data_IF_224995000565
#
_entry.id   IF_224995000565
#
_cell.length_a   1.000
_cell.length_b   1.000
_cell.length_c   1.000
_cell.angle_alpha   90.00
_cell.angle_beta   90.00
_cell.angle_gamma   90.00
#
_symmetry.space_group_name_H-M   'P 1'
#
loop_
_entity.id
_entity.type
_entity.pdbx_description
1 polymer ?
#
# COMPACT_ATOMS: atom_id res chain seq x y z
N UNK A 1 -7.46 -8.66 61.56
CA UNK A 1 -7.60 -10.00 61.29
C UNK A 1 -8.61 -9.91 60.29
N UNK A 2 -8.98 -10.50 58.91
CA UNK A 2 -9.68 -10.38 57.99
C UNK A 2 -8.71 -11.38 56.99
N UNK A 3 -8.58 -12.90 57.38
CA UNK A 3 -8.15 -13.86 56.31
C UNK A 3 -8.83 -13.89 54.68
N UNK A 4 -8.44 -13.68 53.75
CA UNK A 4 -8.66 -13.76 52.34
C UNK A 4 -8.49 -15.03 51.49
N UNK A 5 -9.08 -15.94 51.32
CA UNK A 5 -8.86 -17.57 50.90
C UNK A 5 -8.74 -17.32 49.66
N UNK A 6 -7.65 -17.62 49.28
CA UNK A 6 -6.84 -17.96 47.72
C UNK A 6 -7.43 -19.16 46.89
N UNK A 7 -8.49 -19.36 45.94
CA UNK A 7 -9.27 -20.55 45.68
C UNK A 7 -8.39 -20.79 44.08
N UNK A 8 -8.00 -21.92 44.19
CA UNK A 8 -7.02 -22.72 43.48
C UNK A 8 -8.46 -23.12 42.12
N UNK A 9 -7.80 -23.19 41.16
CA UNK A 9 -8.56 -23.69 40.22
C UNK A 9 -7.86 -25.04 39.25
N UNK A 10 -8.17 -26.26 39.33
CA UNK A 10 -7.70 -27.24 39.01
C UNK A 10 -7.16 -27.60 37.65
N UNK A 11 -5.89 -28.21 37.05
CA UNK A 11 -5.86 -28.62 35.77
C UNK A 11 -6.35 -30.01 35.35
N UNK A 12 -6.94 -29.76 34.22
CA UNK A 12 -7.30 -31.24 33.26
C UNK A 12 -6.69 -32.03 32.87
N UNK A 13 -5.70 -32.85 32.93
CA UNK A 13 -5.10 -33.48 32.22
C UNK A 13 -5.83 -34.57 31.25
N UNK A 14 -5.61 -34.13 29.90
CA UNK A 14 -6.42 -35.52 29.00
C UNK A 14 -5.32 -36.27 28.59
N UNK A 15 -6.02 -37.43 28.68
CA UNK A 15 -5.50 -38.35 28.39
C UNK A 15 -5.22 -38.88 26.60
N UNK A 16 -4.54 -39.82 26.21
CA UNK A 16 -4.59 -40.32 25.45
C UNK A 16 -5.04 -41.49 25.20
N UNK A 17 -5.85 -42.03 23.88
CA UNK A 17 -6.33 -43.15 23.95
C UNK A 17 -5.90 -43.26 22.53
N UNK A 18 -5.42 -43.97 22.07
CA UNK A 18 -4.61 -44.92 21.06
C UNK A 18 -5.71 -46.27 20.78
N UNK A 19 -6.39 -46.39 19.62
CA UNK A 19 -7.13 -47.84 19.12
C UNK A 19 -6.32 -48.23 17.91
N UNK A 20 -5.36 -49.15 17.38
CA UNK A 20 -5.55 -49.32 16.41
C UNK A 20 -6.20 -50.02 15.33
N UNK A 21 -6.44 -50.14 14.37
CA UNK A 21 -7.01 -51.40 13.95
C UNK A 21 -7.60 -51.30 12.19
N UNK A 22 -7.85 -52.01 11.02
CA UNK A 22 -6.47 -52.34 10.29
C UNK A 22 -7.08 -52.67 8.81
N UNK A 23 -5.78 -52.71 7.92
CA UNK A 23 -5.93 -52.83 6.52
C UNK A 23 -7.27 -53.24 5.83
N UNK A 24 -7.53 -52.38 4.31
CA UNK A 24 -8.12 -52.97 3.33
C UNK A 24 -7.76 -52.37 2.19
N UNK A 25 -7.11 -53.12 1.30
CA UNK A 25 -6.43 -52.89 -0.30
C UNK A 25 -7.54 -52.19 -1.03
N UNK A 26 -7.59 -51.26 -1.90
CA UNK A 26 -8.11 -51.08 -3.07
C UNK A 26 -7.00 -49.95 -3.99
N UNK A 27 -6.86 -50.75 -5.48
CA UNK A 27 -5.93 -49.99 -6.48
C UNK A 27 -6.57 -48.83 -6.92
N UNK A 28 -5.86 -47.89 -6.74
CA UNK A 28 -5.77 -46.31 -7.37
C UNK A 28 -5.87 -46.24 -8.38
N UNK A 29 -6.40 -44.94 -9.59
CA UNK A 29 -6.21 -44.81 -10.79
C UNK A 29 -5.09 -44.07 -10.84
N UNK A 30 -4.48 -43.91 -12.14
CA UNK A 30 -3.27 -43.47 -12.72
C UNK A 30 -3.48 -41.83 -12.12
N UNK A 31 -1.98 -41.61 -12.53
CA UNK A 31 -1.83 -39.80 -12.12
C UNK A 31 -1.93 -38.56 -13.47
N UNK A 32 -2.83 -37.80 -13.35
CA UNK A 32 -2.99 -36.99 -14.38
C UNK A 32 -1.76 -35.99 -14.84
N UNK A 33 -1.61 -35.74 -15.70
CA UNK A 33 -0.38 -35.21 -16.71
C UNK A 33 -0.11 -33.61 -15.93
N UNK A 34 0.66 -32.94 -16.41
CA UNK A 34 1.16 -31.50 -16.26
C UNK A 34 0.74 -30.77 -17.33
N UNK A 35 0.03 -29.82 -16.73
CA UNK A 35 -0.41 -28.78 -17.67
C UNK A 35 -1.25 -28.13 -16.87
N UNK A 36 -1.10 -26.65 -15.69
CA UNK A 36 -1.76 -25.53 -14.93
C UNK A 36 -1.50 -24.73 -15.08
N UNK A 37 -1.28 -23.58 -15.09
CA UNK A 37 -0.61 -22.17 -15.32
C UNK A 37 -1.72 -21.97 -13.95
N UNK A 38 -1.17 -21.25 -12.93
CA UNK A 38 -2.34 -20.18 -11.84
C UNK A 38 -3.03 -19.49 -12.41
N UNK A 39 -4.41 -19.67 -11.87
CA UNK A 39 -5.13 -18.87 -11.79
C UNK A 39 -5.13 -17.27 -11.95
N UNK A 40 -4.13 -17.50 -10.97
CA UNK A 40 -3.85 -15.51 -10.49
C UNK A 40 -3.50 -14.54 -11.87
N UNK A 41 -3.33 -15.25 -12.95
CA UNK A 41 -3.06 -14.14 -14.12
C UNK A 41 -3.91 -13.70 -14.75
N UNK A 42 -5.09 -14.63 -14.90
CA UNK A 42 -6.45 -14.39 -15.44
C UNK A 42 -7.43 -13.82 -15.62
N UNK A 43 -7.48 -12.90 -13.92
CA UNK A 43 -8.12 -11.93 -13.69
C UNK A 43 -8.09 -10.79 -13.74
N UNK A 44 -6.73 -10.43 -14.12
CA UNK A 44 -6.58 -8.91 -14.89
C UNK A 44 -6.52 -8.78 -15.86
N UNK A 45 -6.98 -9.88 -16.75
CA UNK A 45 -7.40 -9.72 -18.41
C UNK A 45 -9.16 -9.54 -18.65
N UNK A 46 -9.65 -9.97 -17.40
CA UNK A 46 -11.16 -10.47 -17.58
C UNK A 46 -12.41 -8.90 -17.44
N UNK A 47 -11.69 -7.80 -16.81
CA UNK A 47 -12.04 -6.96 -16.20
C UNK A 47 -12.04 -6.02 -17.25
N UNK A 48 -11.24 -5.44 -17.33
CA UNK A 48 -10.97 -4.01 -18.62
C UNK A 48 -11.68 -4.32 -19.43
N UNK A 49 -12.67 -5.10 -20.18
CA UNK A 49 -12.60 -4.61 -22.02
C UNK A 49 -14.49 -5.67 -21.82
N UNK A 50 -15.63 -5.19 -21.10
CA UNK A 50 -16.67 -5.49 -21.27
C UNK A 50 -17.88 -4.57 -20.78
N UNK A 51 -17.49 -3.24 -21.14
CA UNK A 51 -18.56 -1.86 -20.53
C UNK A 51 -18.73 -1.36 -21.99
N UNK A 52 -18.31 -1.96 -23.46
CA UNK A 52 -18.53 -0.62 -24.47
C UNK A 52 -18.92 -1.40 -25.43
N UNK A 53 -19.57 -2.24 -25.31
CA UNK A 53 -20.77 -2.53 -27.11
C UNK A 53 -21.67 -3.31 -26.71
N UNK A 54 -22.57 -2.28 -26.55
CA UNK A 54 -24.17 -2.60 -26.85
C UNK A 54 -24.92 -1.28 -27.11
N UNK A 55 -24.82 -1.15 -28.83
CA UNK A 55 -25.97 -0.20 -29.14
C UNK A 55 -25.12 0.26 -30.60
N UNK A 56 -25.32 -0.26 -31.79
CA UNK A 56 -25.56 -0.10 -33.32
C UNK A 56 -25.83 -0.84 -33.54
N UNK A 57 -26.54 -1.20 -34.16
CA UNK A 57 -27.13 -2.12 -35.59
C UNK A 57 -27.62 -1.09 -36.50
N UNK A 58 -26.90 -1.52 -37.53
CA UNK A 58 -27.67 -1.19 -38.31
C UNK A 58 -27.00 -0.61 -39.90
N UNK A 59 -26.39 -1.18 -41.13
CA UNK A 59 -26.69 -0.90 -42.48
C UNK A 59 -25.10 -1.32 -43.09
N UNK A 60 -24.82 -2.46 -43.39
CA UNK A 60 -24.95 -3.10 -45.03
C UNK A 60 -23.59 -2.10 -45.47
N UNK A 61 -22.35 -3.22 -46.40
CA UNK A 61 -21.52 -3.59 -47.39
C UNK A 61 -20.80 -2.33 -47.90
N UNK A 62 -19.50 -2.88 -48.33
CA UNK A 62 -18.75 -2.24 -49.21
C UNK A 62 -17.27 -2.11 -48.88
N UNK A 63 -16.19 -2.81 -49.64
CA UNK A 63 -15.20 -3.03 -49.87
C UNK A 63 -13.83 -3.16 -49.14
N UNK A 64 -13.38 -4.49 -48.64
CA UNK A 64 -11.97 -4.97 -48.34
C UNK A 64 -10.99 -3.58 -48.88
N UNK A 65 -10.06 -3.05 -48.51
CA UNK A 65 -9.05 -2.65 -48.82
C UNK A 65 -7.53 -2.89 -47.59
N UNK A 66 -6.33 -3.22 -47.92
CA UNK A 66 -5.77 -4.20 -47.30
C UNK A 66 -4.90 -3.21 -45.97
N UNK A 67 -4.59 -3.88 -44.55
CA UNK A 67 -4.47 -3.16 -43.13
C UNK A 67 -2.47 -3.03 -43.42
N UNK A 68 -2.37 -1.49 -43.61
CA UNK A 68 -1.30 -1.32 -43.65
C UNK A 68 -0.74 -1.17 -41.86
N UNK A 69 0.69 -1.97 -41.87
CA UNK A 69 1.26 -2.09 -40.15
C UNK A 69 1.47 -0.60 -39.70
N UNK A 70 0.84 -0.22 -38.75
CA UNK A 70 1.08 1.19 -37.97
C UNK A 70 1.87 0.57 -37.21
N UNK A 71 3.41 0.87 -36.84
CA UNK A 71 4.94 1.44 -36.10
C UNK A 71 4.05 1.05 -34.45
N UNK A 72 3.97 0.15 -33.73
CA UNK A 72 3.93 0.36 -32.07
C UNK A 72 5.33 1.32 -31.96
N UNK A 73 5.08 2.17 -31.75
CA UNK A 73 6.04 3.02 -30.74
C UNK A 73 6.39 2.02 -29.95
N UNK A 74 8.02 1.64 -29.57
CA UNK A 74 7.77 1.17 -27.81
C UNK A 74 7.54 2.31 -27.07
N UNK A 75 6.74 1.82 -25.97
CA UNK A 75 6.84 2.22 -24.54
C UNK A 75 8.07 2.60 -23.90
N UNK A 76 8.44 3.78 -23.62
CA UNK A 76 9.72 4.48 -23.10
C UNK A 76 9.55 3.76 -21.79
N UNK A 77 10.67 2.94 -21.22
CA UNK A 77 10.60 3.23 -19.78
C UNK A 77 10.30 4.16 -18.82
N UNK A 78 9.70 4.32 -17.85
CA UNK A 78 9.54 5.66 -16.87
C UNK A 78 10.65 5.61 -16.74
N UNK A 79 11.38 6.68 -16.78
CA UNK A 79 12.82 6.96 -16.45
C UNK A 79 12.00 7.73 -15.14
N UNK A 80 12.65 6.88 -13.70
CA UNK A 80 12.47 7.62 -12.67
C UNK A 80 13.00 9.35 -12.49
N UNK A 81 12.28 10.39 -12.89
CA UNK A 81 12.08 11.63 -11.99
C UNK A 81 12.88 11.57 -10.51
N UNK A 82 13.68 11.99 -10.44
CA UNK A 82 13.84 12.35 -9.03
C UNK A 82 13.55 13.44 -8.63
N UNK A 83 12.47 13.69 -8.39
CA UNK A 83 11.93 14.88 -7.60
C UNK A 83 12.59 15.44 -6.32
N UNK A 84 13.48 16.30 -6.58
CA UNK A 84 14.15 17.24 -5.94
C UNK A 84 13.20 17.72 -5.09
N UNK A 85 13.45 17.14 -3.37
CA UNK A 85 12.14 18.37 -2.56
C UNK A 85 12.84 19.58 -2.53
N UNK A 86 12.37 20.60 -2.89
CA UNK A 86 12.57 22.41 -2.66
C UNK A 86 10.83 22.38 -2.65
N UNK A 87 10.11 22.64 -1.60
CA UNK A 87 9.16 23.09 -1.40
C UNK A 87 9.19 24.82 -1.72
N UNK A 88 9.23 24.92 -2.95
CA UNK A 88 9.38 26.67 -3.37
C UNK A 88 7.73 26.47 -3.34
N UNK A 89 7.54 27.89 -3.03
CA UNK A 89 5.79 28.08 -3.88
C UNK A 89 6.10 28.57 -4.99
N UNK A 90 5.92 28.12 -6.08
CA UNK A 90 5.95 28.26 -7.44
C UNK A 90 4.42 29.04 -7.80
N UNK A 91 4.53 29.75 -7.23
CA UNK A 91 3.57 31.35 -8.01
C UNK A 91 4.10 32.09 -8.86
N UNK A 92 4.49 31.21 -10.00
CA UNK A 92 4.89 32.02 -11.31
C UNK A 92 3.75 31.82 -12.23
N UNK A 93 3.60 32.68 -12.92
CA UNK A 93 2.43 33.35 -13.90
C UNK A 93 2.04 31.77 -14.80
N UNK A 94 0.80 31.72 -14.90
CA UNK A 94 0.68 30.80 -16.25
C UNK A 94 1.32 30.32 -17.14
N UNK A 95 1.75 29.12 -17.64
CA UNK A 95 2.37 28.64 -18.50
C UNK A 95 1.37 29.06 -19.88
N UNK A 96 2.55 29.58 -20.60
CA UNK A 96 1.54 30.36 -22.22
C UNK A 96 0.99 29.23 -22.83
N UNK A 97 0.95 28.21 -22.96
CA UNK A 97 0.59 26.73 -23.72
C UNK A 97 -0.64 26.86 -23.24
N UNK A 98 -0.49 26.93 -21.77
CA UNK A 98 -2.07 26.54 -20.88
C UNK A 98 -2.69 27.45 -20.90
N UNK A 99 -3.02 29.23 -21.32
CA UNK A 99 -2.81 30.12 -21.45
C UNK A 99 -3.76 30.01 -22.65
N UNK A 100 -2.94 29.85 -23.98
CA UNK A 100 -3.60 29.66 -25.36
C UNK A 100 -4.80 28.87 -25.33
N UNK A 101 -4.07 27.44 -24.86
CA UNK A 101 -5.37 26.37 -24.92
C UNK A 101 -6.90 26.98 -24.24
N UNK A 102 -6.21 27.35 -23.29
CA UNK A 102 -7.47 28.29 -22.07
C UNK A 102 -8.86 29.11 -23.03
N UNK A 103 -7.75 30.03 -23.93
CA UNK A 103 -8.74 31.12 -24.71
C UNK A 103 -9.00 30.16 -25.82
N UNK A 104 -8.34 29.41 -26.09
CA UNK A 104 -9.00 28.72 -27.76
C UNK A 104 -9.98 27.32 -26.94
N UNK A 105 -10.28 27.25 -25.94
CA UNK A 105 -11.64 26.62 -25.45
C UNK A 105 -12.66 27.28 -25.10
N UNK A 106 -11.91 28.66 -24.25
CA UNK A 106 -12.88 29.53 -23.90
C UNK A 106 -13.88 30.34 -25.11
N UNK A 107 -13.47 30.49 -26.01
CA UNK A 107 -13.80 31.14 -27.44
C UNK A 107 -14.87 30.06 -28.13
N UNK A 108 -14.54 29.02 -28.09
CA UNK A 108 -15.68 27.81 -28.11
C UNK A 108 -16.85 27.62 -27.70
N UNK A 109 -16.75 27.68 -26.54
CA UNK A 109 -18.00 27.97 -25.54
C UNK A 109 -18.62 28.75 -25.77
N UNK A 110 -18.03 30.34 -25.83
CA UNK A 110 -19.05 31.58 -26.29
C UNK A 110 -19.25 31.60 -27.80
N UNK A 111 -18.80 30.29 -28.80
CA UNK A 111 -19.35 30.93 -30.06
C UNK A 111 -20.88 29.07 -29.75
N UNK A 112 -20.70 28.97 -28.71
CA UNK A 112 -21.76 27.68 -28.40
C UNK A 112 -21.35 26.39 -28.67
N UNK A 113 -20.45 26.56 -29.26
CA UNK A 113 -19.65 24.84 -29.86
C UNK A 113 -19.11 24.17 -28.43
N UNK A 114 -18.96 23.07 -28.77
CA UNK A 114 -18.13 21.77 -27.44
C UNK A 114 -16.91 21.71 -28.05
N UNK A 115 -16.12 22.36 -27.31
CA UNK A 115 -14.38 22.13 -27.54
C UNK A 115 -14.32 20.95 -27.70
N UNK A 116 -13.07 20.84 -28.49
CA UNK A 116 -12.64 18.62 -28.84
C UNK A 116 -12.44 18.40 -27.73
N UNK A 117 -12.13 17.03 -26.99
CA UNK A 117 -11.70 16.44 -26.06
C UNK A 117 -10.50 17.09 -25.90
N UNK A 118 -9.59 16.54 -27.23
CA UNK A 118 -7.98 16.87 -27.38
C UNK A 118 -7.88 17.98 -26.49
N UNK A 119 -8.30 19.02 -26.49
CA UNK A 119 -7.78 20.52 -26.28
C UNK A 119 -7.85 20.22 -24.55
N UNK A 120 -8.77 19.66 -23.80
CA UNK A 120 -9.10 19.31 -22.47
C UNK A 120 -7.74 18.05 -21.75
N UNK A 121 -7.52 17.63 -23.08
CA UNK A 121 -6.69 16.42 -22.21
C UNK A 121 -5.05 16.92 -22.65
N UNK A 122 -4.97 17.80 -23.39
CA UNK A 122 -3.75 18.53 -23.96
C UNK A 122 -3.52 19.68 -22.73
N UNK A 123 -4.60 20.43 -22.26
CA UNK A 123 -4.78 21.30 -21.31
C UNK A 123 -4.34 20.55 -19.82
N UNK A 124 -4.30 19.92 -19.55
CA UNK A 124 -4.55 18.79 -18.53
C UNK A 124 -2.58 18.34 -17.82
N UNK A 125 -2.51 18.10 -19.65
CA UNK A 125 -0.81 17.52 -19.48
C UNK A 125 0.13 18.66 -19.67
N UNK A 126 -0.59 19.82 -19.65
CA UNK A 126 0.59 20.92 -19.70
C UNK A 126 0.31 21.62 -19.00
N UNK A 127 -0.31 21.02 -17.84
CA UNK A 127 -0.38 22.05 -16.28
C UNK A 127 0.74 21.75 -15.35
N UNK A 128 1.70 22.76 -15.34
CA UNK A 128 3.06 22.75 -14.82
C UNK A 128 2.88 23.01 -13.62
N UNK A 129 2.27 24.44 -13.20
CA UNK A 129 2.13 25.28 -11.95
C UNK A 129 0.48 25.42 -11.05
N UNK A 130 1.07 25.95 -10.04
CA UNK A 130 -0.73 26.22 -9.74
C UNK A 130 -1.51 27.23 -10.31
N UNK A 131 -1.20 28.03 -10.97
CA UNK A 131 -2.13 29.18 -11.64
C UNK A 131 -2.18 28.36 -12.88
N UNK A 132 -2.04 26.99 -13.81
CA UNK A 132 -2.34 26.32 -14.21
C UNK A 132 -3.55 25.57 -14.17
N UNK A 133 -3.19 24.88 -12.53
CA UNK A 133 -4.35 24.31 -12.21
C UNK A 133 -5.62 24.96 -12.14
N UNK A 134 -5.50 26.35 -11.23
CA UNK A 134 -6.22 27.24 -11.37
C UNK A 134 -7.61 27.26 -12.40
N UNK A 135 -6.45 27.83 -13.97
CA UNK A 135 -7.53 27.71 -15.16
C UNK A 135 -7.96 26.56 -15.47
N UNK A 136 -7.35 25.23 -15.59
CA UNK A 136 -7.91 24.07 -15.64
C UNK A 136 -9.16 23.69 -14.88
N UNK A 137 -9.50 24.10 -13.92
CA UNK A 137 -10.63 24.24 -12.52
C UNK A 137 -11.91 24.95 -13.06
N UNK A 138 -11.04 26.27 -14.04
CA UNK A 138 -12.53 27.21 -14.21
C UNK A 138 -12.63 26.95 -15.74
N UNK A 139 -12.06 26.14 -16.43
CA UNK A 139 -12.47 25.68 -17.77
C UNK A 139 -13.32 24.53 -17.52
N UNK A 140 -13.20 23.61 -16.01
CA UNK A 140 -13.71 22.68 -16.40
C UNK A 140 -15.53 22.97 -15.97
N UNK A 141 -15.55 24.03 -14.63
CA UNK A 141 -16.44 24.25 -14.28
C UNK A 141 -17.25 24.93 -15.18
N UNK A 142 -16.66 25.95 -16.56
CA UNK A 142 -17.02 26.77 -17.53
C UNK A 142 -17.98 25.11 -18.46
N UNK A 143 -16.99 24.02 -18.60
CA UNK A 143 -17.57 23.21 -19.48
C UNK A 143 -18.63 22.38 -18.81
N UNK A 144 -18.97 22.10 -17.60
CA UNK A 144 -19.73 21.62 -16.89
C UNK A 144 -21.06 22.46 -17.09
N UNK A 145 -21.01 23.88 -16.82
CA UNK A 145 -22.31 24.81 -17.04
C UNK A 145 -22.82 24.72 -18.50
N UNK A 146 -21.76 24.79 -19.56
CA UNK A 146 -22.11 24.33 -21.02
C UNK A 146 -22.71 23.42 -21.52
N UNK A 147 -22.38 21.75 -20.36
CA UNK A 147 -22.99 20.85 -20.63
C UNK A 147 -24.56 20.70 -20.57
N UNK A 148 -24.78 21.14 -19.25
CA UNK A 148 -25.78 21.04 -18.49
C UNK A 148 -26.95 22.09 -19.16
N UNK A 149 -26.39 23.36 -19.70
CA UNK A 149 -27.09 24.69 -20.50
C UNK A 149 -27.54 24.21 -21.83
N UNK A 150 -26.77 24.08 -22.58
CA UNK A 150 -26.94 23.76 -24.36
C UNK A 150 -27.00 22.60 -25.00
N UNK A 151 -26.22 21.23 -23.53
CA UNK A 151 -26.04 19.69 -24.14
C UNK A 151 -27.31 19.39 -23.64
N UNK A 152 -28.14 19.56 -22.14
CA UNK A 152 -28.92 19.07 -21.44
C UNK A 152 -28.45 17.54 -20.90
N UNK A 153 -27.11 17.56 -21.04
CA UNK A 153 -25.99 16.20 -20.03
C UNK A 153 -26.27 16.58 -18.62
N UNK A 154 -26.97 15.71 -18.12
CA UNK A 154 -26.78 16.03 -16.35
C UNK A 154 -25.97 15.30 -15.86
N UNK A 155 -24.82 14.22 -16.37
CA UNK A 155 -24.19 13.36 -16.21
C UNK A 155 -22.46 14.00 -15.87
N UNK A 156 -21.60 13.91 -14.89
CA UNK A 156 -20.62 14.51 -14.66
C UNK A 156 -19.66 13.60 -15.89
N UNK A 157 -18.21 14.18 -15.42
CA UNK A 157 -17.43 13.37 -16.85
C UNK A 157 -16.91 12.39 -16.12
N UNK A 158 -16.54 11.41 -16.66
CA UNK A 158 -15.86 10.27 -16.45
C UNK A 158 -15.27 9.87 -15.13
N UNK A 159 -14.91 8.70 -14.95
CA UNK A 159 -13.77 8.92 -14.02
C UNK A 159 -12.22 9.00 -13.89
N UNK A 160 -12.08 8.69 -15.53
CA UNK A 160 -10.95 8.54 -16.38
C UNK A 160 -10.22 10.17 -15.92
N UNK A 161 -11.07 11.29 -15.97
CA UNK A 161 -10.95 12.57 -16.15
C UNK A 161 -10.32 13.08 -14.59
N UNK A 162 -11.56 12.65 -14.08
CA UNK A 162 -10.88 12.86 -12.03
C UNK A 162 -9.69 12.24 -11.75
N UNK A 163 -8.92 11.08 -12.70
CA UNK A 163 -8.19 10.62 -12.31
C UNK A 163 -6.95 11.59 -12.49
N UNK A 164 -6.59 11.83 -14.22
CA UNK A 164 -5.96 12.74 -14.76
C UNK A 164 -5.69 14.38 -14.40
N UNK A 165 -6.82 14.62 -13.97
CA UNK A 165 -7.09 16.18 -12.77
C UNK A 165 -6.30 15.67 -11.97
N UNK A 166 -6.17 14.64 -11.21
CA UNK A 166 -5.67 14.31 -9.96
C UNK A 166 -4.35 14.54 -9.76
N UNK A 167 -3.95 13.68 -11.03
CA UNK A 167 -2.26 13.45 -11.40
C UNK A 167 -1.34 15.18 -11.45
N UNK A 168 -2.41 15.57 -12.34
CA UNK A 168 -2.19 17.22 -12.75
C UNK A 168 -1.79 17.89 -11.58
N UNK A 169 -3.15 17.81 -10.55
CA UNK A 169 -2.22 18.49 -8.94
C UNK A 169 -1.60 18.00 -8.56
N UNK A 170 -1.08 16.79 -8.46
CA UNK A 170 -0.06 16.27 -7.65
C UNK A 170 1.12 16.40 -8.03
N UNK A 171 1.57 16.41 -9.48
CA UNK A 171 2.48 17.05 -10.13
C UNK A 171 2.60 18.31 -10.22
N UNK A 172 1.85 19.17 -9.75
CA UNK A 172 1.86 20.67 -10.29
C UNK A 172 1.81 21.11 -8.39
N UNK A 173 2.21 20.64 -7.38
CA UNK A 173 1.82 20.28 -6.06
C UNK A 173 0.16 21.10 -5.50
N UNK A 174 -0.67 21.15 -6.36
CA UNK A 174 -1.94 22.34 -6.05
C UNK A 174 -2.52 21.41 -5.38
N UNK A 175 -2.22 20.80 -4.08
CA UNK A 175 -3.03 19.84 -3.32
C UNK A 175 -4.66 20.18 -2.93
N UNK A 176 -4.85 21.38 -2.69
CA UNK A 176 -6.20 22.30 -2.24
C UNK A 176 -7.38 21.42 -3.70
N UNK A 177 -6.91 22.00 -4.89
CA UNK A 177 -7.01 21.65 -6.03
C UNK A 177 -7.60 20.04 -6.06
N UNK A 178 -6.60 19.29 -6.02
CA UNK A 178 -6.67 17.69 -5.88
C UNK A 178 -7.70 17.34 -4.78
N UNK A 179 -7.43 17.88 -3.23
CA UNK A 179 -8.78 17.72 -2.64
C UNK A 179 -9.58 18.04 -2.79
N UNK A 180 -10.19 19.52 -3.64
CA UNK A 180 -11.52 20.03 -4.50
C UNK A 180 -11.80 18.64 -5.48
N UNK A 181 -10.79 18.22 -6.05
CA UNK A 181 -11.53 16.97 -6.95
C UNK A 181 -11.75 16.08 -6.82
N UNK A 182 -11.47 15.42 -5.34
CA UNK A 182 -12.16 14.22 -4.59
C UNK A 182 -13.49 14.13 -4.25
N UNK A 183 -13.84 15.88 -3.96
CA UNK A 183 -15.46 15.98 -3.36
C UNK A 183 -16.48 14.92 -4.49
N UNK A 184 -16.89 14.22 -3.69
CA UNK A 184 -18.48 13.48 -4.74
C UNK A 184 -19.50 14.74 -5.01
N UNK A 185 -19.35 15.48 -4.21
CA UNK A 185 -20.61 16.86 -4.84
C UNK A 185 -19.32 18.26 -5.36
N UNK A 186 -18.78 17.87 -6.12
CA UNK A 186 -17.50 19.42 -6.83
C UNK A 186 -18.39 19.75 -7.73
N UNK A 187 -18.15 20.97 -8.14
CA UNK A 187 -18.65 22.11 -9.12
C UNK A 187 -18.18 21.69 -10.69
N UNK A 188 -17.03 21.00 -10.90
CA UNK A 188 -16.94 20.66 -11.85
C UNK A 188 -16.86 19.73 -12.41
N UNK A 189 -17.28 19.00 -12.51
CA UNK A 189 -18.29 17.62 -13.06
C UNK A 189 -17.52 16.22 -12.74
N UNK A 190 -16.40 16.22 -11.77
CA UNK A 190 -15.74 15.37 -12.13
C UNK A 190 -15.78 14.59 -10.50
N UNK A 191 -15.74 13.07 -11.45
CA UNK A 191 -16.13 11.60 -10.46
C UNK A 191 -15.16 10.98 -9.94
N UNK A 192 -15.25 11.23 -8.53
CA UNK A 192 -13.58 10.74 -7.82
C UNK A 192 -14.11 8.79 -8.01
N UNK A 193 -12.52 9.12 -7.67
CA UNK A 193 -12.43 7.33 -7.62
C UNK A 193 -11.57 6.92 -6.52
N UNK A 194 -11.39 5.53 -6.16
CA UNK A 194 -10.07 5.66 -5.45
C UNK A 194 -8.66 5.33 -5.65
N UNK A 195 -8.90 5.08 -7.64
CA UNK A 195 -7.37 5.74 -8.69
C UNK A 195 -7.16 7.24 -8.48
N UNK A 196 -8.35 8.16 -8.62
CA UNK A 196 -7.86 9.59 -8.29
C UNK A 196 -6.91 9.87 -6.98
N UNK A 197 -8.07 9.06 -5.71
CA UNK A 197 -7.30 9.24 -4.51
C UNK A 197 -5.49 8.62 -4.28
N UNK A 198 -5.15 7.86 -5.17
CA UNK A 198 -4.43 7.00 -5.08
C UNK A 198 -2.70 8.12 -5.54
N UNK A 199 -3.59 8.96 -6.59
CA UNK A 199 -2.27 9.70 -7.15
C UNK A 199 -1.79 10.81 -5.66
N UNK A 200 -2.72 11.55 -5.04
CA UNK A 200 -2.94 12.45 -4.15
C UNK A 200 -1.88 11.41 -2.77
N UNK A 201 -2.46 10.47 -2.48
CA UNK A 201 -1.89 9.60 -1.63
C UNK A 201 -0.51 9.45 -1.64
N UNK A 202 -0.21 8.61 -3.25
CA UNK A 202 1.01 8.78 -3.48
C UNK A 202 2.23 9.76 -3.02
N UNK A 203 1.69 11.30 -3.89
CA UNK A 203 2.47 12.25 -3.22
C UNK A 203 2.81 12.45 -1.79
N UNK A 204 1.63 12.55 -0.91
CA UNK A 204 1.94 12.16 -0.10
C UNK A 204 3.22 11.58 0.73
N UNK A 205 3.20 10.13 0.71
CA UNK A 205 4.26 9.44 0.74
C UNK A 205 5.12 9.60 0.23
N UNK A 206 5.75 10.60 -0.63
CA UNK A 206 6.85 11.15 -1.32
C UNK A 206 7.14 11.84 -0.27
N UNK A 207 6.47 12.86 -0.18
CA UNK A 207 6.55 13.77 1.30
C UNK A 207 6.46 13.38 2.44
N UNK A 208 6.18 12.14 2.63
CA UNK A 208 6.09 12.16 3.99
C UNK A 208 4.79 12.96 4.65
N UNK A 209 3.82 13.20 4.53
CA UNK A 209 2.66 14.04 4.79
C UNK A 209 1.67 13.40 5.23
N UNK A 210 1.59 12.90 6.58
CA UNK A 210 0.55 12.13 6.82
C UNK A 210 -0.72 13.36 7.57
N UNK A 211 -0.72 14.86 7.71
CA UNK A 211 -2.10 15.60 7.15
C UNK A 211 -2.58 15.17 5.94
N UNK A 212 -2.04 15.37 5.14
CA UNK A 212 -2.66 15.77 3.62
C UNK A 212 -3.32 14.02 3.60
N UNK A 213 -2.55 12.85 4.02
CA UNK A 213 -3.38 11.64 4.00
C UNK A 213 -4.35 11.30 5.02
N UNK A 214 -4.64 11.75 5.96
CA UNK A 214 -5.51 11.86 6.69
C UNK A 214 -6.52 12.51 6.29
N UNK A 215 -6.53 13.81 5.68
CA UNK A 215 -7.67 14.58 4.94
C UNK A 215 -8.11 13.84 3.61
N UNK A 216 -7.06 13.24 2.75
CA UNK A 216 -7.94 12.30 1.83
C UNK A 216 -8.71 10.63 2.38
N UNK A 217 -8.13 10.27 3.18
CA UNK A 217 -8.61 9.01 3.85
C UNK A 217 -10.19 9.50 4.36
N UNK A 218 -10.38 11.16 4.63
CA UNK A 218 -11.44 11.64 5.39
C UNK A 218 -12.30 11.56 4.43
N UNK A 219 -12.12 12.21 3.31
CA UNK A 219 -12.92 12.01 1.93
C UNK A 219 -13.60 10.90 1.17
N UNK A 220 -12.68 10.31 0.94
CA UNK A 220 -13.15 8.98 0.90
C UNK A 220 -13.87 8.01 1.86
N UNK A 221 -13.84 8.48 3.14
CA UNK A 221 -15.13 7.88 3.89
C UNK A 221 -16.08 9.06 3.83
N UNK A 222 -16.14 9.86 3.42
CA UNK A 222 -17.57 10.86 3.30
C UNK A 222 -17.94 10.25 1.74
N UNK A 223 -17.74 10.30 0.94
CA UNK A 223 -17.87 9.55 -0.36
C UNK A 223 -18.06 8.48 -0.66
N UNK A 224 -18.23 7.07 0.57
CA UNK A 224 -18.65 5.62 0.88
C UNK A 224 -17.80 5.04 -0.23
N UNK A 225 -16.31 5.19 -0.63
CA UNK A 225 -15.46 4.62 -1.60
C UNK A 225 -15.10 3.30 -0.97
N UNK A 226 -15.42 2.69 -1.61
CA UNK A 226 -14.55 1.30 -0.96
C UNK A 226 -13.07 1.24 -1.03
N UNK A 227 -12.20 1.14 0.06
CA UNK A 227 -10.96 0.68 0.41
C UNK A 227 -10.39 -0.74 0.25
N UNK A 228 -9.71 -0.10 -0.54
CA UNK A 228 -8.74 -1.24 -1.03
C UNK A 228 -7.12 -1.78 -1.05
N UNK A 229 -6.75 -2.83 -0.61
CA UNK A 229 -5.50 -3.34 -0.38
C UNK A 229 -4.50 -2.40 -0.61
N UNK A 230 -4.04 -1.86 -1.62
CA UNK A 230 -3.06 -1.08 -2.23
C UNK A 230 -3.09 0.49 -1.65
N UNK A 231 -4.47 0.57 -1.18
CA UNK A 231 -4.86 2.44 -0.39
C UNK A 231 -3.89 1.76 1.23
N UNK A 232 -4.06 0.38 1.56
CA UNK A 232 -3.81 0.20 2.87
C UNK A 232 -2.19 0.22 2.73
N UNK A 233 -1.26 -0.46 1.78
CA UNK A 233 -0.35 0.16 1.45
C UNK A 233 0.37 0.94 1.36
N UNK A 234 -0.37 2.01 1.14
CA UNK A 234 0.11 3.14 0.88
C UNK A 234 -0.03 4.00 1.94
N UNK A 235 -1.44 3.80 2.58
CA UNK A 235 -1.63 4.70 3.74
C UNK A 235 -0.47 3.96 5.60
N UNK A 236 0.00 2.63 5.00
CA UNK A 236 1.04 2.24 6.27
C UNK A 236 2.40 2.48 5.96
N UNK A 237 2.92 2.57 5.00
CA UNK A 237 3.88 3.23 4.22
C UNK A 237 4.10 4.34 4.90
N UNK A 238 3.29 5.13 4.69
CA UNK A 238 2.74 6.81 5.33
C UNK A 238 3.00 7.17 6.51
N UNK A 239 2.36 5.96 7.65
CA UNK A 239 2.39 6.11 9.01
C UNK A 239 3.36 5.32 9.62
N UNK A 240 4.43 4.99 9.11
CA UNK A 240 5.61 4.19 9.17
C UNK A 240 6.66 4.91 9.32
N UNK A 241 7.13 5.83 7.86
CA UNK A 241 7.93 6.94 7.32
C UNK A 241 7.69 7.95 8.64
N UNK A 242 6.39 8.58 8.91
CA UNK A 242 5.85 9.29 9.29
C UNK A 242 6.36 8.94 11.42
N UNK A 243 6.59 7.76 11.20
CA UNK A 243 6.53 7.35 12.91
C UNK A 243 5.17 7.62 14.00
N UNK A 244 3.89 7.38 13.10
CA UNK A 244 2.85 7.40 13.76
C UNK A 244 1.89 6.31 13.90
N UNK A 245 1.99 5.24 14.92
CA UNK A 245 2.20 4.26 15.35
C UNK A 245 0.31 4.46 15.75
N UNK A 246 0.10 5.48 16.15
CA UNK A 246 -1.92 5.26 16.89
C UNK A 246 -2.41 5.64 15.42
N UNK A 247 -1.97 6.13 14.08
CA UNK A 247 -3.02 5.94 13.20
C UNK A 247 -2.59 4.73 12.34
N UNK A 248 -1.39 3.99 12.20
CA UNK A 248 -1.23 2.68 11.83
C UNK A 248 -2.54 2.20 12.32
N UNK A 249 -2.50 1.84 13.73
CA UNK A 249 -3.58 0.76 14.64
C UNK A 249 -5.37 1.36 14.26
N UNK A 250 -5.20 3.06 14.20
CA UNK A 250 -6.55 3.17 13.32
C UNK A 250 -6.93 2.97 12.39
N UNK A 251 -6.41 2.95 10.91
CA UNK A 251 -6.45 2.52 9.80
C UNK A 251 -6.31 1.26 9.87
N UNK A 252 -5.51 0.31 10.62
CA UNK A 252 -5.73 -1.25 10.50
C UNK A 252 -7.33 -1.83 10.52
N UNK A 253 -7.45 -1.15 11.79
CA UNK A 253 -8.89 -1.61 12.16
C UNK A 253 -10.59 -1.19 11.72
N UNK A 254 -10.22 0.08 10.34
CA UNK A 254 -10.61 0.34 9.69
C UNK A 254 -10.42 -0.23 8.40
N UNK A 255 -9.87 -0.84 7.95
CA UNK A 255 -9.59 -1.68 6.76
C UNK A 255 -9.88 -3.04 7.09
N UNK A 256 -9.59 -3.74 8.25
CA UNK A 256 -10.13 -5.04 9.21
C UNK A 256 -11.77 -5.13 9.01
N UNK A 257 -12.45 -4.11 9.77
CA UNK A 257 -14.12 -3.26 9.40
C UNK A 257 -14.58 -3.57 8.37
N UNK A 258 -13.76 -3.05 6.91
CA UNK A 258 -13.81 -3.35 5.50
C UNK A 258 -13.96 -4.90 4.79
N UNK A 259 -13.58 -5.06 5.57
CA UNK A 259 -13.59 -6.50 5.23
C UNK A 259 -12.11 -6.51 3.89
N UNK A 260 -11.08 -5.84 4.37
CA UNK A 260 -10.23 -5.53 2.92
C UNK A 260 -9.23 -6.26 3.17
N UNK A 261 -8.68 -7.56 2.35
CA UNK A 261 -7.54 -8.36 2.53
C UNK A 261 -6.69 -7.58 2.35
N UNK A 262 -5.41 -7.29 2.93
CA UNK A 262 -4.15 -6.68 3.11
C UNK A 262 -3.34 -7.73 2.53
N UNK A 263 -2.42 -6.99 1.48
CA UNK A 263 -1.28 -7.63 0.90
C UNK A 263 0.15 -7.35 1.97
N UNK A 264 0.84 -8.66 1.54
CA UNK A 264 2.24 -9.09 2.12
C UNK A 264 2.80 -8.03 2.77
N UNK A 265 3.14 -6.84 1.59
CA UNK A 265 3.84 -5.31 1.82
C UNK A 265 2.94 -4.66 2.98
N UNK A 266 1.59 -4.32 3.51
CA UNK A 266 1.16 -3.78 4.45
C UNK A 266 1.27 -4.67 5.91
N UNK A 267 1.90 -5.94 5.89
CA UNK A 267 1.77 -6.79 6.89
C UNK A 267 3.07 -6.88 7.32
N UNK A 268 3.62 -6.47 5.99
CA UNK A 268 5.69 -6.36 6.56
C UNK A 268 5.90 -5.07 7.28
N UNK A 269 5.37 -3.75 6.86
CA UNK A 269 5.17 -2.43 7.19
C UNK A 269 4.78 -2.84 8.78
N UNK A 270 3.59 -3.14 8.67
CA UNK A 270 2.95 -3.72 10.45
C UNK A 270 3.75 -4.06 11.11
N UNK A 271 3.72 -5.05 10.98
CA UNK A 271 4.70 -5.85 12.02
C UNK A 271 6.04 -5.51 11.95
N UNK A 272 6.83 -4.74 11.37
CA UNK A 272 7.78 -4.11 11.75
C UNK A 272 7.88 -2.44 12.90
N UNK A 273 6.64 -2.23 12.07
CA UNK A 273 6.53 -1.01 13.31
C UNK A 273 6.17 -1.32 14.34
N UNK A 274 5.54 -2.09 15.09
CA UNK A 274 4.74 -3.15 16.04
C UNK A 274 6.40 -3.29 16.62
N UNK A 275 7.69 -4.14 16.00
CA UNK A 275 8.59 -4.83 16.34
C UNK A 275 9.49 -3.16 17.31
N UNK A 276 9.47 -2.42 15.97
CA UNK A 276 10.33 -1.09 16.25
C UNK A 276 9.78 -0.15 17.55
N UNK A 277 8.14 -0.33 17.84
CA UNK A 277 7.32 0.80 19.30
C UNK A 277 7.77 -0.03 20.34
N UNK A 278 8.22 -1.39 20.30
CA UNK A 278 8.39 -2.43 20.80
C UNK A 278 7.10 -3.06 21.89
N UNK A 279 6.26 -3.24 20.86
CA UNK A 279 4.63 -3.93 20.97
C UNK A 279 4.69 -5.64 20.75
N UNK A 280 5.21 -6.03 21.86
CA UNK A 280 5.18 -7.99 21.02
C UNK A 280 3.81 -8.33 21.13
N UNK A 281 2.80 -7.91 21.81
CA UNK A 281 0.92 -7.90 22.03
C UNK A 281 0.41 -7.60 20.48
N UNK A 282 1.11 -6.73 20.04
CA UNK A 282 0.72 -5.99 19.00
C UNK A 282 1.05 -6.93 17.57
N UNK A 283 2.60 -7.24 17.75
CA UNK A 283 3.25 -8.26 16.82
C UNK A 283 2.30 -10.02 16.40
N UNK A 284 1.94 -10.19 17.57
CA UNK A 284 1.28 -11.49 17.72
C UNK A 284 -0.04 -11.38 17.31
N UNK A 285 -0.96 -10.32 17.48
CA UNK A 285 -2.00 -10.20 16.64
C UNK A 285 -2.06 -9.62 15.23
N UNK A 286 -1.13 -9.11 14.92
CA UNK A 286 -0.67 -8.60 13.43
C UNK A 286 -0.57 -10.25 12.85
N UNK A 287 0.39 -11.34 13.30
CA UNK A 287 0.44 -12.63 12.58
C UNK A 287 -0.27 -13.43 12.71
N UNK A 288 -1.67 -13.62 13.67
CA UNK A 288 -2.44 -14.33 13.54
C UNK A 288 -3.75 -13.52 12.58
N UNK A 289 -3.63 -12.16 12.37
CA UNK A 289 -3.91 -11.94 10.93
C UNK A 289 -3.50 -12.16 9.83
N UNK A 290 -2.16 -12.33 9.55
CA UNK A 290 -1.45 -12.49 8.56
C UNK A 290 -1.60 -13.71 7.83
N UNK A 291 -1.84 -14.65 8.99
CA UNK A 291 -1.80 -16.13 8.64
C UNK A 291 -3.05 -16.73 8.06
N UNK A 292 -4.09 -15.61 8.19
CA UNK A 292 -5.45 -16.22 7.64
C UNK A 292 -5.40 -15.59 5.69
N UNK A 293 -4.53 -15.22 5.03
CA UNK A 293 -4.02 -14.46 4.37
C UNK A 293 -2.73 -14.94 3.54
N UNK A 294 -2.19 -15.00 4.30
CA UNK A 294 -0.18 -15.08 3.79
C UNK A 294 -0.03 -16.26 4.81
N UNK A 295 0.40 -17.48 4.41
CA UNK A 295 0.62 -18.47 4.97
C UNK A 295 2.08 -18.61 5.52
N UNK A 296 3.18 -17.95 4.48
CA UNK A 296 4.24 -17.81 4.40
C UNK A 296 5.24 -16.58 5.46
N UNK A 297 5.82 -16.51 6.25
CA UNK A 297 6.70 -15.10 6.54
C UNK A 297 7.55 -14.82 5.26
N UNK A 298 7.35 -13.47 5.02
CA UNK A 298 8.18 -12.70 4.28
C UNK A 298 9.91 -12.49 5.41
N UNK A 299 10.78 -12.19 4.75
CA UNK A 299 12.29 -11.82 5.57
C UNK A 299 11.69 -10.94 6.64
N UNK A 300 11.03 -9.38 6.46
CA UNK A 300 10.72 -8.57 7.45
C UNK A 300 9.89 -8.99 8.61
N UNK A 301 8.46 -10.02 8.21
CA UNK A 301 7.86 -10.61 9.07
C UNK A 301 8.29 -11.36 9.82
N UNK A 302 9.41 -12.34 9.50
CA UNK A 302 9.81 -13.20 10.23
C UNK A 302 10.93 -12.91 11.36
N UNK A 303 11.81 -11.83 10.91
CA UNK A 303 12.36 -10.99 11.90
C UNK A 303 11.46 -9.86 13.03
N UNK A 304 10.56 -9.21 12.40
CA UNK A 304 9.61 -9.08 13.36
C UNK A 304 9.10 -9.53 14.81
N UNK A 305 8.52 -10.95 14.13
CA UNK A 305 8.48 -12.33 14.68
C UNK A 305 9.62 -12.66 15.70
N UNK A 306 10.82 -13.06 15.34
CA UNK A 306 11.90 -13.12 16.04
C UNK A 306 11.82 -11.70 17.40
N UNK A 307 12.23 -10.70 17.08
CA UNK A 307 11.58 -9.63 17.36
C UNK A 307 10.70 -9.62 18.83
N UNK A 308 9.55 -10.23 18.36
CA UNK A 308 8.81 -10.21 19.49
C UNK A 308 8.75 -11.46 20.39
N UNK A 309 9.97 -12.26 20.12
CA UNK A 309 10.48 -13.30 21.14
C UNK A 309 10.92 -12.35 22.32
N UNK A 310 12.23 -11.52 21.49
CA UNK A 310 12.87 -10.71 22.34
C UNK A 310 12.87 -10.10 23.22
N UNK A 311 11.34 -9.22 22.95
CA UNK A 311 10.10 -8.07 23.57
C UNK A 311 9.92 -8.91 24.83
N UNK A 312 9.79 -10.30 25.00
CA UNK A 312 8.96 -11.52 25.98
C UNK A 312 10.25 -12.16 26.63
N UNK A 313 11.25 -12.00 26.17
CA UNK A 313 12.63 -12.41 27.22
C UNK A 313 12.75 -13.89 26.59
N UNK A 314 12.91 -14.46 24.90
CA UNK A 314 12.76 -15.55 24.77
C UNK A 314 14.01 -16.02 23.83
N UNK A 315 14.82 -15.85 23.87
CA UNK A 315 15.89 -16.02 22.71
C UNK A 315 16.22 -17.09 22.11
N UNK A 316 15.67 -18.02 22.72
CA UNK A 316 15.34 -19.53 21.82
C UNK A 316 14.65 -19.48 21.07
N UNK A 317 13.41 -19.00 21.57
CA UNK A 317 12.14 -18.69 20.84
C UNK A 317 12.43 -17.76 19.15
N UNK A 318 13.25 -16.73 19.47
CA UNK A 318 13.71 -16.25 18.17
C UNK A 318 15.14 -16.59 17.15
N UNK A 319 15.60 -17.42 17.98
CA UNK A 319 16.75 -18.34 17.71
C UNK A 319 15.63 -19.29 16.40
N UNK A 320 14.88 -19.74 17.00
CA UNK A 320 14.33 -21.06 16.15
C UNK A 320 13.53 -20.64 14.99
N UNK A 321 13.07 -19.75 15.00
CA UNK A 321 12.16 -18.53 13.86
C UNK A 321 13.19 -18.27 12.80
N UNK A 322 14.75 -17.40 13.53
CA UNK A 322 15.69 -17.08 12.69
C UNK A 322 15.91 -18.53 11.74
N UNK A 323 16.42 -19.57 12.67
CA UNK A 323 16.67 -20.82 11.85
C UNK A 323 15.66 -21.10 11.24
N UNK A 324 14.63 -21.47 11.21
CA UNK A 324 13.42 -21.62 10.40
C UNK A 324 13.62 -20.86 8.86
N UNK A 325 13.44 -19.43 8.88
CA UNK A 325 13.76 -18.69 8.36
C UNK A 325 14.87 -18.58 7.01
N UNK A 326 16.33 -19.16 7.57
CA UNK A 326 17.19 -19.23 6.94
C UNK A 326 16.91 -20.51 6.21
N UNK A 327 16.60 -21.50 6.90
CA UNK A 327 16.01 -22.83 6.24
C UNK A 327 15.19 -22.37 5.01
N UNK A 328 13.82 -22.20 4.95
CA UNK A 328 12.90 -21.85 3.61
C UNK A 328 13.30 -20.70 3.22
N UNK A 329 14.31 -20.00 3.52
CA UNK A 329 14.59 -19.00 2.04
C UNK A 329 15.20 -19.47 0.86
N UNK A 330 14.70 -18.83 -0.34
CA UNK A 330 16.27 -19.05 -1.38
C UNK A 330 17.81 -19.04 -1.42
N UNK A 331 18.35 -19.42 -1.65
CA UNK A 331 19.98 -19.33 -1.91
C UNK A 331 20.07 -17.32 -2.11
N UNK A 332 19.64 -16.93 -3.24
CA UNK A 332 19.97 -15.38 -3.20
C UNK A 332 19.36 -14.36 -1.86
N UNK A 333 18.58 -14.96 -1.65
CA UNK A 333 18.02 -13.72 -0.23
C UNK A 333 18.99 -14.07 0.55
N UNK A 334 19.98 -15.22 1.01
CA UNK A 334 20.93 -15.15 2.20
C UNK A 334 21.60 -14.50 2.26
N UNK A 335 22.53 -13.60 1.54
CA UNK A 335 22.72 -11.58 1.57
C UNK A 335 22.25 -11.03 2.58
N UNK A 336 20.88 -10.54 1.62
CA UNK A 336 19.94 -10.15 2.61
C UNK A 336 19.21 -10.55 3.99
N UNK A 337 19.55 -11.83 4.20
CA UNK A 337 18.75 -12.25 5.69
C UNK A 337 20.04 -12.31 6.50
N UNK A 338 21.21 -11.78 6.16
CA UNK A 338 22.37 -11.67 6.79
C UNK A 338 22.51 -10.13 7.25
N UNK A 339 21.94 -9.08 6.42
CA UNK A 339 22.06 -7.54 6.81
C UNK A 339 21.13 -7.77 7.72
N UNK A 340 19.71 -8.18 7.80
CA UNK A 340 18.57 -8.05 8.57
C UNK A 340 19.21 -8.57 9.81
N UNK A 341 19.66 -9.97 9.90
CA UNK A 341 20.51 -10.20 11.32
C UNK A 341 21.08 -8.82 11.87
N UNK A 342 21.95 -8.59 11.24
CA UNK A 342 23.23 -8.04 11.72
C UNK A 342 22.52 -6.64 12.82
N UNK A 343 20.94 -5.90 11.67
CA UNK A 343 20.44 -4.74 12.26
C UNK A 343 19.53 -4.83 13.28
N UNK A 344 19.46 -6.64 13.46
CA UNK A 344 18.11 -7.07 14.68
C UNK A 344 19.31 -7.25 15.93
N UNK A 345 20.74 -7.37 15.57
CA UNK A 345 21.71 -7.55 16.86
C UNK A 345 22.00 -5.87 16.59
N UNK A 346 22.58 -5.10 16.03
CA UNK A 346 23.13 -3.65 16.09
C UNK A 346 22.25 -2.53 16.33
N UNK A 347 21.07 -2.41 15.61
CA UNK A 347 20.70 -1.13 15.44
C UNK A 347 19.02 -1.08 16.06
N UNK A 348 18.67 -2.43 15.98
CA UNK A 348 16.96 -2.76 16.37
C UNK A 348 17.14 -2.21 17.77
N UNK A 349 17.90 -3.06 18.81
CA UNK A 349 18.01 -2.79 20.43
C UNK A 349 17.66 -1.25 20.90
N UNK A 350 18.89 -0.22 20.55
CA UNK A 350 19.14 0.82 20.44
C UNK A 350 17.74 2.00 20.11
N UNK A 351 16.50 1.15 19.07
CA UNK A 351 16.11 1.90 18.25
C UNK A 351 14.77 1.51 19.21
N UNK A 352 14.75 0.47 20.00
CA UNK A 352 13.34 0.12 20.78
C UNK A 352 13.14 0.45 22.02
N UNK A 353 14.75 0.36 22.70
CA UNK A 353 14.95 1.03 24.00
C UNK A 353 14.50 2.44 23.75
N UNK A 354 15.17 3.54 23.04
CA UNK A 354 14.73 4.75 22.52
C UNK A 354 13.49 5.19 22.94
N UNK A 355 12.56 4.70 22.29
CA UNK A 355 10.60 4.95 22.42
C UNK A 355 10.51 4.68 23.47
N UNK A 356 11.08 3.21 24.59
CA UNK A 356 10.46 3.15 25.17
C UNK A 356 10.40 4.58 26.73
N UNK A 357 9.41 4.26 27.73
CA UNK A 357 9.16 5.27 28.78
C UNK A 357 10.02 4.88 29.51
N UNK A 358 10.64 6.24 30.31
CA UNK A 358 11.93 6.25 31.23
C UNK A 358 12.24 5.28 31.90
N UNK A 359 11.04 4.36 32.42
CA UNK A 359 11.27 3.44 33.65
C UNK A 359 11.37 1.84 33.32
N UNK A 360 11.11 2.21 31.94
CA UNK A 360 10.82 0.82 31.37
C UNK A 360 12.31 0.67 30.46
N UNK A 361 12.83 1.71 30.41
CA UNK A 361 13.73 1.82 29.15
C UNK A 361 14.93 1.41 29.59
N UNK A 362 15.51 1.18 30.90
CA UNK A 362 16.60 0.49 31.74
C UNK A 362 16.53 -1.17 31.54
N UNK A 363 15.46 -1.54 31.71
CA UNK A 363 14.64 -2.83 31.84
C UNK A 363 14.92 -3.82 30.81
N UNK A 364 14.20 -3.05 30.19
CA UNK A 364 14.73 -3.40 27.98
C UNK A 364 16.05 -3.89 27.84
N UNK A 365 16.71 -2.17 28.68
CA UNK A 365 18.38 -2.54 27.60
C UNK A 365 18.90 -3.26 28.60
N UNK A 366 18.60 -3.79 29.70
CA UNK A 366 19.40 -4.82 30.30
C UNK A 366 19.42 -6.28 29.76
N UNK A 367 17.87 -6.24 29.58
CA UNK A 367 17.23 -7.72 29.26
C UNK A 367 17.93 -8.40 27.90
N UNK A 368 17.80 -6.86 26.77
CA UNK A 368 18.28 -7.02 25.41
C UNK A 368 19.86 -7.30 24.99
N UNK A 369 20.85 -6.96 26.20
CA UNK A 369 22.22 -7.08 26.07
C UNK A 369 22.58 -8.46 26.82
N UNK A 370 21.34 -9.40 27.57
CA UNK A 370 21.61 -10.87 28.06
C UNK A 370 21.12 -11.64 26.33
N UNK A 371 19.64 -11.14 26.49
CA UNK A 371 18.90 -11.90 25.17
C UNK A 371 19.29 -12.27 23.98
N UNK A 372 19.97 -10.92 23.72
CA UNK A 372 20.73 -11.18 22.05
C UNK A 372 22.06 -12.00 21.77
N UNK A 373 22.60 -12.28 23.09
CA UNK A 373 24.27 -12.68 22.83
C UNK A 373 23.34 -14.79 23.09
N UNK A 374 22.25 -14.68 23.75
CA UNK A 374 22.07 -16.21 24.22
C UNK A 374 21.23 -16.23 22.62
N UNK A 375 20.72 -15.35 21.75
CA UNK A 375 20.06 -15.86 20.85
C UNK A 375 20.89 -16.30 19.88
N UNK A 376 21.81 -15.63 19.76
CA UNK A 376 23.17 -15.85 18.56
C UNK A 376 24.06 -16.85 18.99
N UNK A 377 24.24 -17.48 20.24
CA UNK A 377 24.99 -18.86 20.93
C UNK A 377 23.94 -19.98 20.50
N UNK A 378 22.14 -19.47 20.51
CA UNK A 378 21.20 -20.86 20.23
C UNK A 378 21.71 -20.98 18.72
N UNK A 379 21.92 -20.06 17.82
CA UNK A 379 22.02 -19.95 16.43
C UNK A 379 23.39 -20.72 15.92
N UNK A 380 24.06 -20.35 16.72
CA UNK A 380 25.53 -21.12 16.28
C UNK A 380 25.53 -22.75 17.08
N UNK A 381 25.14 -23.14 17.83
CA UNK A 381 24.84 -24.47 18.48
C UNK A 381 24.17 -24.86 17.63
N UNK A 382 23.07 -24.54 16.91
CA UNK A 382 22.30 -24.89 15.67
C UNK A 382 22.88 -25.36 14.15
N UNK A 383 23.74 -24.87 14.18
CA UNK A 383 24.98 -25.03 13.12
C UNK A 383 24.42 -24.29 11.75
N UNK A 384 24.19 -22.95 12.63
CA UNK A 384 23.50 -21.70 11.49
C UNK A 384 24.98 -20.47 11.62
N UNK A 385 25.96 -21.22 10.83
CA UNK A 385 27.67 -20.15 10.73
C UNK A 385 27.01 -18.93 10.09
N UNK A 386 26.60 -17.67 10.47
CA UNK A 386 26.57 -16.44 10.04
C UNK A 386 27.49 -15.33 10.63
N UNK A 387 28.32 -14.41 9.56
CA UNK A 387 29.33 -13.18 10.48
C UNK A 387 28.48 -12.25 10.64
N UNK A 388 28.34 -12.86 12.29
CA UNK A 388 27.82 -11.34 12.66
C UNK A 388 28.86 -10.56 13.68
N UNK A 389 28.87 -9.40 13.50
CA UNK A 389 30.26 -8.82 13.95
C UNK A 389 29.57 -8.10 15.22
N UNK A 390 29.75 -8.34 16.78
CA UNK A 390 29.21 -7.95 18.13
C UNK A 390 29.99 -7.08 18.55
N UNK A 391 31.08 -6.14 18.14
CA UNK A 391 31.45 -5.36 18.22
C UNK A 391 30.51 -3.99 18.48
N UNK A 392 29.17 -3.78 18.09
CA UNK A 392 28.98 -2.58 18.52
C UNK A 392 28.29 -2.81 19.83
N UNK A 393 28.41 -3.98 20.50
CA UNK A 393 27.74 -3.79 22.24
C UNK A 393 28.41 -3.77 23.13
N UNK A 394 29.65 -3.15 22.85
CA UNK A 394 30.82 -2.85 23.86
C UNK A 394 31.06 -1.32 24.00
N UNK A 395 29.93 -1.00 23.88
CA UNK A 395 30.09 1.25 24.78
C UNK A 395 28.48 1.00 25.17
#
# INVERSE_FOLDING_TARGET
MAIVALRRVPIRTLRSSSVLHPFSNSIGPPPPQLGELSESTRWISRNGISTMYSGIQGISHGNLLPFTQRHLLPLSPMVGASFSSTAAKDTGPPTELVVELYQKMLKSLEARTMPPNAWLWSLIASCSNREDIKLLFEMLQKLRIFRLSNLRIHDNFNCHLCMRVSEACARASALDYGLKALWKHNVYGLTPTIGSAHYLLSYAKEHNDAKLMVKIMQILQRNSLPLQPGTADIVFSICYKTNKWDLISKYAKKFSKAGVKLHRAAFDIWMEFAAKVGDAQSIWKIDKLRSKSVKQHTLATGFAYAKGFLLEHNPEGAAAVIQLLYQTLPDQKKPSFTDELQKLVNEWPLEVVKRQKKDDRKALEDSLKSDIPAMINSLLTSGLDVPINLEGQKS
#
